data_IF_943767456156
#
_entry.id   IF_943767456156
#
_cell.length_a   1.000
_cell.length_b   1.000
_cell.length_c   1.000
_cell.angle_alpha   90.00
_cell.angle_beta   90.00
_cell.angle_gamma   90.00
#
_symmetry.space_group_name_H-M   'P 1'
#
loop_
_entity.id
_entity.type
_entity.pdbx_description
1 polymer ?
#
# COMPACT_ATOMS: atom_id res chain seq x y z
N UNK A 1 -26.56 51.01 -42.66
CA UNK A 1 -25.46 51.31 -41.06
C UNK A 1 -26.10 51.20 -40.04
N UNK A 2 -27.23 51.26 -39.06
CA UNK A 2 -27.21 51.33 -37.85
C UNK A 2 -28.03 49.80 -37.63
N UNK A 3 -28.78 49.40 -38.29
CA UNK A 3 -29.03 47.58 -38.53
C UNK A 3 -27.65 46.56 -38.32
N UNK A 4 -26.98 46.85 -39.24
CA UNK A 4 -25.88 46.13 -39.53
C UNK A 4 -24.87 46.41 -38.30
N UNK A 5 -24.89 47.50 -37.07
CA UNK A 5 -24.22 47.67 -36.45
C UNK A 5 -24.66 46.82 -35.37
N UNK A 6 -26.17 46.68 -34.95
CA UNK A 6 -27.05 46.47 -33.87
C UNK A 6 -26.73 45.02 -34.22
N UNK A 7 -26.59 44.00 -35.72
CA UNK A 7 -26.30 42.87 -35.73
C UNK A 7 -24.90 42.39 -35.36
N UNK A 8 -24.15 42.86 -35.52
CA UNK A 8 -22.78 42.62 -35.30
C UNK A 8 -22.24 42.76 -33.35
N UNK A 9 -22.60 43.84 -32.93
CA UNK A 9 -23.10 43.81 -31.36
C UNK A 9 -23.61 43.01 -30.52
N UNK A 10 -24.87 42.33 -31.39
CA UNK A 10 -25.26 41.10 -30.80
C UNK A 10 -24.65 39.48 -30.91
N UNK A 11 -23.75 39.52 -32.43
CA UNK A 11 -22.81 38.69 -32.79
C UNK A 11 -21.74 38.93 -31.57
N UNK A 12 -21.17 39.54 -31.55
CA UNK A 12 -20.14 40.12 -30.63
C UNK A 12 -20.07 39.29 -28.89
N UNK A 13 -21.61 39.89 -28.67
CA UNK A 13 -22.31 39.63 -27.14
C UNK A 13 -22.16 38.14 -27.13
N UNK A 14 -22.90 37.61 -28.22
CA UNK A 14 -23.46 36.31 -28.13
C UNK A 14 -21.67 35.27 -27.97
N UNK A 15 -20.79 35.78 -28.57
CA UNK A 15 -19.48 35.06 -28.56
C UNK A 15 -18.28 35.04 -27.49
N UNK A 16 -18.94 36.33 -27.12
CA UNK A 16 -18.66 36.97 -25.21
C UNK A 16 -19.17 35.85 -24.45
N UNK A 17 -20.26 35.57 -24.48
CA UNK A 17 -20.83 34.57 -23.72
C UNK A 17 -20.60 33.53 -23.68
N UNK A 18 -20.14 32.18 -24.96
CA UNK A 18 -19.29 31.43 -25.33
C UNK A 18 -18.19 31.32 -24.61
N UNK A 19 -17.65 32.04 -24.94
CA UNK A 19 -16.14 32.32 -24.32
C UNK A 19 -16.54 32.46 -22.85
N UNK A 20 -17.24 32.96 -22.36
CA UNK A 20 -17.33 32.91 -20.65
C UNK A 20 -17.55 31.48 -19.86
N UNK A 21 -18.57 30.80 -20.73
CA UNK A 21 -19.02 29.44 -20.79
C UNK A 21 -17.36 28.72 -20.98
N UNK A 22 -16.57 28.60 -21.73
CA UNK A 22 -15.56 27.74 -21.98
C UNK A 22 -14.59 28.29 -20.56
N UNK A 23 -14.64 29.37 -20.84
CA UNK A 23 -13.58 29.60 -19.41
C UNK A 23 -14.24 28.95 -18.11
N UNK A 24 -15.12 29.02 -18.08
CA UNK A 24 -15.61 28.36 -16.52
C UNK A 24 -15.54 27.20 -16.24
N UNK A 25 -15.83 26.14 -18.03
CA UNK A 25 -15.39 24.70 -17.98
C UNK A 25 -13.71 24.28 -18.10
N UNK A 26 -13.29 25.23 -18.28
CA UNK A 26 -11.83 25.22 -18.47
C UNK A 26 -11.21 25.50 -17.02
N UNK A 27 -11.59 26.11 -16.23
CA UNK A 27 -11.31 26.07 -14.92
C UNK A 27 -11.88 25.03 -13.92
N UNK A 28 -12.84 24.63 -14.22
CA UNK A 28 -13.34 23.31 -14.08
C UNK A 28 -12.58 22.26 -14.03
N UNK A 29 -12.27 22.00 -15.60
CA UNK A 29 -11.17 20.89 -15.66
C UNK A 29 -9.70 21.28 -14.66
N UNK A 30 -9.20 22.15 -14.80
CA UNK A 30 -7.83 22.51 -14.33
C UNK A 30 -8.13 22.09 -12.77
N UNK A 31 -9.29 22.29 -11.94
CA UNK A 31 -9.47 22.42 -10.58
C UNK A 31 -9.53 20.63 -10.23
N UNK A 32 -9.88 19.89 -11.15
CA UNK A 32 -10.48 18.44 -11.33
C UNK A 32 -8.77 17.75 -11.22
N UNK A 33 -8.26 18.03 -12.46
CA UNK A 33 -6.58 17.77 -12.83
C UNK A 33 -5.99 17.87 -11.45
N UNK A 34 -5.93 19.04 -10.89
CA UNK A 34 -5.17 19.43 -9.17
C UNK A 34 -5.66 18.49 -8.67
N UNK A 35 -6.57 18.09 -8.35
CA UNK A 35 -7.05 16.93 -7.15
C UNK A 35 -7.00 15.95 -7.69
N UNK A 36 -6.66 15.30 -8.64
CA UNK A 36 -6.36 13.93 -9.11
C UNK A 36 -4.86 13.79 -9.02
N UNK A 37 -4.07 15.20 -9.45
CA UNK A 37 -2.41 15.22 -9.02
C UNK A 37 -2.02 15.55 -7.61
N UNK A 38 -2.89 15.78 -6.68
CA UNK A 38 -2.88 15.49 -5.16
C UNK A 38 -2.72 13.90 -4.75
N UNK A 39 -4.16 13.45 -5.18
CA UNK A 39 -4.26 12.01 -5.17
C UNK A 39 -3.26 11.47 -5.50
N UNK A 40 -2.49 11.56 -6.97
CA UNK A 40 -1.73 10.76 -7.46
C UNK A 40 0.05 10.60 -6.45
N UNK A 41 0.26 12.05 -6.38
CA UNK A 41 1.36 11.98 -5.53
C UNK A 41 1.02 11.39 -4.19
N UNK A 42 -0.24 11.69 -3.46
CA UNK A 42 0.31 10.50 -1.74
C UNK A 42 0.02 9.05 -2.29
N UNK A 43 -0.23 8.27 -3.52
CA UNK A 43 -0.10 7.32 -3.42
C UNK A 43 1.44 6.90 -4.13
N UNK A 44 1.95 7.41 -4.79
CA UNK A 44 3.56 7.67 -4.86
C UNK A 44 3.90 7.62 -4.02
N UNK A 45 4.12 8.67 -3.12
CA UNK A 45 4.68 8.85 -1.80
C UNK A 45 4.54 7.40 -0.53
N UNK A 46 3.33 6.85 -0.66
CA UNK A 46 3.05 5.54 -0.23
C UNK A 46 3.80 4.32 -0.50
N UNK A 47 4.13 4.75 -2.09
CA UNK A 47 4.52 3.71 -2.64
C UNK A 47 6.50 3.47 -2.88
N UNK A 48 7.04 4.74 -2.67
CA UNK A 48 8.27 4.85 -2.17
C UNK A 48 8.84 4.78 -0.70
N UNK A 49 7.66 4.83 -0.10
CA UNK A 49 7.63 4.14 1.20
C UNK A 49 7.68 2.50 1.35
N UNK A 50 7.35 2.00 0.74
CA UNK A 50 7.16 0.06 0.89
C UNK A 50 8.56 -0.02 -0.43
N UNK A 51 9.23 0.56 -1.06
CA UNK A 51 10.00 0.68 -1.72
C UNK A 51 11.55 0.05 -1.30
N UNK A 52 11.30 0.94 0.43
CA UNK A 52 12.40 1.16 1.13
C UNK A 52 12.13 0.16 2.39
N UNK A 53 11.65 -0.73 2.12
CA UNK A 53 11.22 -1.90 3.30
C UNK A 53 11.76 -3.11 2.29
N UNK A 54 12.90 -4.12 2.29
CA UNK A 54 13.45 -5.04 2.41
C UNK A 54 13.03 -6.10 3.19
N UNK A 55 12.10 -7.47 3.17
CA UNK A 55 12.01 -7.96 4.05
C UNK A 55 12.71 -9.85 3.30
N UNK A 56 13.32 -10.26 3.85
CA UNK A 56 14.21 -11.67 3.31
C UNK A 56 13.95 -12.54 4.36
N UNK A 57 13.65 -14.13 4.02
CA UNK A 57 13.80 -15.34 4.73
C UNK A 57 14.76 -16.34 4.63
N UNK A 58 15.80 -15.98 5.30
CA UNK A 58 16.73 -17.27 5.48
C UNK A 58 16.13 -18.75 6.10
N UNK A 59 16.83 -19.15 5.84
CA UNK A 59 16.56 -20.74 6.61
C UNK A 59 17.62 -20.90 7.56
N UNK A 60 18.07 -21.08 8.93
CA UNK A 60 19.43 -21.87 9.25
C UNK A 60 19.19 -23.64 9.42
N UNK A 61 20.22 -23.99 9.22
CA UNK A 61 20.69 -25.46 8.46
C UNK A 61 20.49 -26.00 10.08
N UNK A 62 21.62 -25.34 10.75
CA UNK A 62 22.23 -25.92 12.32
C UNK A 62 20.50 -26.31 12.97
N UNK A 63 19.98 -25.32 13.01
CA UNK A 63 18.39 -26.03 14.02
C UNK A 63 17.24 -25.82 12.82
N UNK A 64 17.17 -25.89 11.84
CA UNK A 64 15.92 -26.53 10.94
C UNK A 64 15.12 -25.24 11.23
N UNK A 65 15.48 -24.10 11.33
CA UNK A 65 14.28 -23.26 11.64
C UNK A 65 14.53 -21.88 10.84
N UNK A 66 13.52 -20.81 10.50
CA UNK A 66 13.53 -19.88 9.23
C UNK A 66 13.93 -18.85 10.21
N UNK A 67 14.47 -17.32 9.77
CA UNK A 67 14.38 -15.98 10.40
C UNK A 67 13.62 -14.89 9.15
N UNK A 68 13.32 -14.04 9.92
CA UNK A 68 13.15 -12.88 8.76
C UNK A 68 14.33 -11.94 8.94
N UNK A 69 14.46 -11.18 7.84
CA UNK A 69 15.78 -10.39 8.15
C UNK A 69 14.65 -9.02 6.97
N UNK A 70 14.69 -7.72 8.10
CA UNK A 70 13.71 -6.41 7.56
C UNK A 70 15.17 -5.62 7.38
N UNK A 71 15.01 -5.15 6.86
CA UNK A 71 15.36 -3.32 6.36
C UNK A 71 14.46 -2.12 5.99
N UNK A 72 14.39 -1.93 6.77
CA UNK A 72 13.48 -0.13 6.51
C UNK A 72 13.94 1.08 6.84
N UNK A 73 14.24 1.77 5.95
CA UNK A 73 15.24 2.94 6.60
C UNK A 73 15.83 3.08 7.17
N UNK A 74 16.79 3.35 8.40
CA UNK A 74 17.65 3.12 9.17
C UNK A 74 17.71 1.78 10.19
N UNK A 75 16.36 1.19 10.00
CA UNK A 75 16.02 -0.18 10.88
C UNK A 75 16.43 -0.71 10.28
N UNK A 76 17.21 -1.71 10.91
CA UNK A 76 17.54 -3.22 10.48
C UNK A 76 17.93 -4.16 11.52
N UNK A 77 17.57 -5.41 11.25
CA UNK A 77 17.38 -6.45 12.46
C UNK A 77 16.54 -7.64 11.93
N UNK A 78 16.82 -8.74 12.84
CA UNK A 78 15.93 -9.76 12.33
C UNK A 78 15.57 -10.32 13.37
N UNK A 79 14.32 -11.38 13.19
CA UNK A 79 14.07 -12.07 14.32
C UNK A 79 13.01 -13.79 13.77
N UNK A 80 13.39 -14.56 14.91
CA UNK A 80 13.26 -16.13 14.69
C UNK A 80 11.96 -16.06 14.38
N UNK A 81 11.60 -17.01 13.37
CA UNK A 81 10.21 -17.57 12.87
C UNK A 81 9.98 -18.54 13.34
N UNK A 82 11.38 -19.60 13.80
CA UNK A 82 11.01 -20.84 14.00
C UNK A 82 10.74 -21.84 13.37
N UNK A 83 10.62 -23.11 13.30
CA UNK A 83 10.58 -24.45 12.91
C UNK A 83 9.24 -24.11 11.63
N UNK A 84 9.30 -24.68 10.71
CA UNK A 84 8.19 -24.90 9.30
C UNK A 84 6.77 -24.54 9.75
N UNK A 85 7.04 -25.72 10.82
CA UNK A 85 5.22 -26.51 10.96
C UNK A 85 4.72 -25.08 12.37
N UNK A 86 5.82 -24.83 13.53
CA UNK A 86 5.46 -23.55 14.06
C UNK A 86 4.42 -22.61 12.76
N UNK A 87 5.51 -22.40 11.97
CA UNK A 87 4.93 -21.06 11.41
C UNK A 87 3.70 -21.39 10.31
N UNK A 88 3.70 -22.66 9.74
CA UNK A 88 2.34 -22.92 9.36
C UNK A 88 1.43 -22.38 10.41
N UNK A 89 1.26 -23.67 11.45
CA UNK A 89 0.30 -23.15 12.20
C UNK A 89 -0.06 -21.53 12.94
N UNK A 90 0.74 -20.77 13.04
CA UNK A 90 0.53 -19.49 13.33
C UNK A 90 -0.09 -18.76 12.40
N UNK A 91 0.04 -18.98 10.86
CA UNK A 91 -0.68 -18.33 9.61
C UNK A 91 -1.50 -19.28 9.37
N UNK A 92 -1.99 -20.59 9.82
CA UNK A 92 -2.81 -21.25 9.56
C UNK A 92 -4.71 -20.24 9.46
N UNK A 93 -4.45 -19.43 10.54
CA UNK A 93 -5.85 -18.50 11.18
C UNK A 93 -5.96 -17.69 10.27
N UNK A 94 -5.33 -17.58 8.94
CA UNK A 94 -5.31 -16.83 7.74
C UNK A 94 -6.39 -17.85 6.53
N UNK A 95 -6.24 -18.80 6.75
CA UNK A 95 -6.31 -19.58 5.86
C UNK A 95 -7.89 -20.64 6.38
N UNK A 96 -8.92 -20.78 5.22
CA UNK A 96 -9.87 -21.62 5.44
C UNK A 96 -9.28 -23.26 4.89
N UNK A 97 -8.39 -23.01 3.86
CA UNK A 97 -7.89 -24.47 3.23
C UNK A 97 -6.81 -24.90 4.57
N UNK A 98 -6.00 -26.10 4.80
CA UNK A 98 -5.37 -26.53 5.43
C UNK A 98 -4.40 -26.26 4.40
N UNK A 99 -2.72 -25.81 4.71
CA UNK A 99 -1.67 -24.99 4.42
C UNK A 99 -0.61 -26.00 4.65
N UNK A 100 -1.15 -27.24 5.68
CA UNK A 100 0.07 -27.77 6.15
C UNK A 100 0.48 -28.18 5.22
N UNK A 101 0.42 -29.03 4.04
CA UNK A 101 0.58 -30.00 2.59
C UNK A 101 1.38 -28.55 1.93
N UNK A 102 1.30 -27.52 1.78
CA UNK A 102 1.50 -26.12 0.95
C UNK A 102 3.20 -26.06 1.44
N UNK A 103 4.00 -25.64 -0.17
CA UNK A 103 5.24 -25.96 0.52
C UNK A 103 6.00 -24.74 0.98
N UNK A 104 7.48 -24.61 1.25
CA UNK A 104 8.35 -23.53 1.90
C UNK A 104 8.29 -22.44 0.94
N UNK A 105 8.07 -22.42 -0.70
CA UNK A 105 8.43 -21.15 -1.27
C UNK A 105 6.96 -20.19 -0.64
N UNK A 106 5.35 -20.98 -0.65
CA UNK A 106 4.55 -20.36 -0.68
C UNK A 106 4.19 -19.87 1.24
N UNK A 107 4.76 -20.31 1.91
CA UNK A 107 4.96 -19.89 3.44
C UNK A 107 5.84 -18.72 3.43
N UNK A 108 6.86 -18.55 2.45
CA UNK A 108 7.72 -17.49 2.36
C UNK A 108 7.15 -16.24 2.29
N UNK A 109 6.46 -16.21 0.92
CA UNK A 109 5.93 -15.63 0.41
C UNK A 109 4.38 -14.92 1.43
N UNK A 110 3.95 -15.59 2.11
CA UNK A 110 2.85 -15.14 3.24
C UNK A 110 3.47 -14.30 3.83
N UNK A 111 4.57 -15.01 4.84
CA UNK A 111 5.46 -14.30 5.64
C UNK A 111 5.69 -12.83 5.05
N UNK A 112 6.13 -13.01 4.27
CA UNK A 112 6.83 -11.67 3.79
C UNK A 112 5.78 -10.18 3.59
N UNK A 113 4.63 -10.74 2.79
CA UNK A 113 3.25 -10.26 2.78
C UNK A 113 2.83 -10.18 3.98
N UNK A 114 2.79 -10.62 5.43
CA UNK A 114 2.01 -10.04 6.63
C UNK A 114 3.41 -9.15 6.92
N UNK A 115 4.75 -9.32 7.17
CA UNK A 115 5.59 -8.49 7.96
C UNK A 115 5.63 -6.98 6.72
N UNK A 116 5.26 -7.18 5.46
CA UNK A 116 5.06 -5.88 4.91
C UNK A 116 4.07 -5.04 5.10
N UNK A 117 2.96 -5.89 5.35
CA UNK A 117 1.49 -4.65 5.97
C UNK A 117 1.77 -4.77 7.36
N UNK A 118 2.58 -4.95 8.31
CA UNK A 118 2.33 -4.40 9.35
C UNK A 118 3.93 -3.58 10.20
N UNK A 119 4.87 -4.02 9.32
CA UNK A 119 6.05 -3.46 10.00
C UNK A 119 6.07 -1.68 9.74
N UNK A 120 6.55 -1.45 8.68
CA UNK A 120 6.45 -0.03 8.59
C UNK A 120 5.62 0.84 9.59
N UNK A 121 3.98 0.69 9.35
CA UNK A 121 3.50 1.49 10.43
C UNK A 121 3.82 1.18 11.76
N UNK A 122 4.07 -0.18 12.41
CA UNK A 122 4.58 -0.30 13.26
C UNK A 122 5.86 0.78 13.87
N UNK A 123 7.03 0.54 13.05
CA UNK A 123 8.53 1.07 12.97
C UNK A 123 7.77 2.37 12.85
N UNK A 124 7.28 2.95 11.91
CA UNK A 124 6.72 4.85 11.91
C UNK A 124 6.05 5.27 13.75
N UNK A 125 5.52 4.45 13.92
CA UNK A 125 4.26 4.98 14.88
C UNK A 125 5.31 4.62 16.50
N UNK A 126 5.87 4.11 16.37
CA UNK A 126 6.61 3.88 18.03
C UNK A 126 8.24 3.86 17.74
N UNK A 127 8.69 4.25 16.32
CA UNK A 127 10.32 4.55 15.86
C UNK A 127 11.03 3.42 16.59
N UNK A 128 11.01 2.71 16.70
CA UNK A 128 11.66 1.36 17.37
C UNK A 128 11.56 0.01 17.16
N UNK A 129 12.29 -0.68 17.00
CA UNK A 129 12.54 -2.31 16.49
C UNK A 129 12.55 -3.49 18.36
N UNK A 130 12.12 -2.45 19.18
CA UNK A 130 12.13 -3.34 20.48
C UNK A 130 10.92 -4.57 20.60
N UNK A 131 10.92 -5.62 21.16
CA UNK A 131 10.13 -6.59 21.04
C UNK A 131 9.27 -6.72 19.84
N UNK A 132 9.74 -6.36 18.82
CA UNK A 132 9.36 -6.95 17.18
C UNK A 132 9.61 -8.78 17.14
N UNK A 133 9.09 -9.54 18.09
CA UNK A 133 8.90 -11.52 17.60
C UNK A 133 8.44 -11.51 16.64
N UNK A 134 7.85 -13.11 15.40
CA UNK A 134 6.98 -13.46 15.06
C UNK A 134 5.67 -13.73 15.96
N UNK A 135 5.21 -14.15 16.69
CA UNK A 135 4.14 -13.41 17.33
C UNK A 135 3.88 -12.00 17.57
N UNK A 136 4.42 -10.91 17.96
CA UNK A 136 4.08 -9.43 17.74
C UNK A 136 3.37 -9.31 16.55
N UNK A 137 4.12 -9.84 15.63
CA UNK A 137 4.17 -9.23 13.72
C UNK A 137 2.66 -10.15 13.34
N UNK A 138 2.48 -11.20 13.99
CA UNK A 138 0.90 -11.82 13.68
C UNK A 138 -0.20 -11.32 14.44
N UNK A 139 0.09 -10.93 15.89
CA UNK A 139 -0.85 -9.76 16.78
C UNK A 139 -1.02 -8.53 15.52
N UNK A 140 -0.09 -7.79 15.38
CA UNK A 140 -0.32 -6.76 14.99
C UNK A 140 -0.90 -6.60 13.09
N UNK A 141 -1.01 -7.79 13.18
CA UNK A 141 -1.53 -8.36 11.52
C UNK A 141 -3.48 -8.93 11.83
N UNK A 142 -3.04 -9.60 13.16
CA UNK A 142 -4.58 -9.96 13.15
C UNK A 142 -5.21 -8.56 13.71
N UNK A 143 -4.83 -7.39 14.00
CA UNK A 143 -5.12 -6.10 14.86
C UNK A 143 -5.29 -4.89 13.03
N UNK A 144 -4.49 -5.38 12.42
CA UNK A 144 -4.84 -4.25 11.39
C UNK A 144 -5.81 -4.86 10.81
N UNK A 145 -6.31 -5.71 10.47
CA UNK A 145 -7.76 -6.26 9.98
C UNK A 145 -7.18 -6.30 8.23
N UNK A 146 -5.84 -5.60 7.92
CA UNK A 146 -4.91 -6.60 6.05
C UNK A 146 -5.18 -7.64 6.33
N UNK A 147 -5.78 -8.50 7.01
CA UNK A 147 -6.08 -10.35 6.68
C UNK A 147 -7.54 -10.18 5.72
N UNK A 148 -7.41 -11.12 4.47
CA UNK A 148 -8.51 -11.62 3.92
C UNK A 148 -8.57 -12.63 4.61
N UNK A 149 -9.45 -12.83 5.72
CA UNK A 149 -10.11 -14.16 6.09
C UNK A 149 -10.75 -14.78 5.20
N UNK A 150 -10.36 -16.05 4.22
CA UNK A 150 -10.71 -17.01 3.16
C UNK A 150 -9.86 -16.39 1.43
N UNK A 151 -8.58 -15.98 2.09
CA UNK A 151 -7.58 -16.45 0.49
C UNK A 151 -8.11 -17.73 0.08
N UNK A 152 -8.60 -17.94 -1.50
CA UNK A 152 -8.75 -19.00 -1.93
C UNK A 152 -7.34 -19.40 -2.10
N UNK A 153 -7.20 -20.46 -2.15
CA UNK A 153 -5.64 -20.91 -2.40
C UNK A 153 -5.08 -20.74 -3.81
#
# INVERSE_FOLDING_TARGET
>A
MEKEIISSIKSLRSKQKKLLNKKKETIIKINNLKLEEKKLIKQLKSMKKLDQLIVSIGFDKRWSTYNCIVKFKSFNFSFYLGKEVKIKNQIQQFYAVDISKKGIKFIKKEIKQIVISVVPNYLNKYNSKESISFTKIIELYVSSGEWSYWKEP
#
